data_IF_275600360732
#
_entry.id   IF_275600360732
#
_cell.length_a   1.000
_cell.length_b   1.000
_cell.length_c   1.000
_cell.angle_alpha   90.00
_cell.angle_beta   90.00
_cell.angle_gamma   90.00
#
_symmetry.space_group_name_H-M   'P 1'
#
loop_
_entity.id
_entity.type
_entity.pdbx_description
1 polymer ?
#
# COMPACT_ATOMS: atom_id res chain seq x y z
N UNK A 1 -11.24 15.76 13.75
CA UNK A 1 -11.02 15.86 12.45
C UNK A 1 -11.03 14.45 11.70
N UNK A 2 -11.10 13.82 11.01
CA UNK A 2 -10.92 12.35 10.44
C UNK A 2 -9.64 12.20 10.35
N UNK A 3 -8.64 11.47 10.02
CA UNK A 3 -7.18 11.29 10.09
C UNK A 3 -7.17 11.07 8.66
N UNK A 4 -7.84 10.55 7.54
CA UNK A 4 -8.24 10.37 6.56
C UNK A 4 -7.84 11.47 5.68
N UNK A 5 -8.65 12.81 6.18
CA UNK A 5 -7.96 14.28 5.29
C UNK A 5 -7.11 14.84 5.26
N UNK A 6 -6.03 14.26 6.37
CA UNK A 6 -4.69 14.53 6.45
C UNK A 6 -4.37 14.16 5.05
N UNK A 7 -3.95 12.36 4.99
CA UNK A 7 -3.83 11.67 4.08
C UNK A 7 -4.07 11.72 2.45
N UNK A 8 -5.38 11.89 2.76
CA UNK A 8 -6.13 12.17 1.26
C UNK A 8 -5.54 13.76 1.10
N UNK A 9 -5.39 14.86 1.75
CA UNK A 9 -4.54 16.06 1.20
C UNK A 9 -3.09 16.24 0.36
N UNK A 10 -2.59 14.84 1.39
CA UNK A 10 -1.46 14.82 1.05
C UNK A 10 -1.21 14.21 -0.93
N UNK A 11 -1.82 13.12 -0.82
CA UNK A 11 -2.30 12.10 -1.88
C UNK A 11 -2.72 13.06 -2.75
N UNK A 12 -3.74 13.91 -2.93
CA UNK A 12 -4.42 14.55 -4.07
C UNK A 12 -3.20 16.18 -4.00
N UNK A 13 -2.81 16.56 -3.25
CA UNK A 13 -1.63 17.62 -3.61
C UNK A 13 -0.39 17.47 -4.19
N UNK A 14 0.17 15.84 -4.42
CA UNK A 14 1.26 15.49 -4.65
C UNK A 14 1.45 15.60 -6.32
N UNK A 15 0.16 15.70 -7.21
CA UNK A 15 0.22 15.81 -8.84
C UNK A 15 0.81 17.23 -8.76
N UNK A 16 0.47 18.07 -8.21
CA UNK A 16 0.55 19.86 -7.81
C UNK A 16 2.05 19.76 -7.84
N UNK A 17 1.72 19.44 -6.24
CA UNK A 17 3.73 19.13 -5.97
C UNK A 17 4.90 19.10 -7.34
N UNK A 18 4.66 17.88 -7.73
CA UNK A 18 5.84 17.23 -8.55
C UNK A 18 5.86 18.02 -9.82
N UNK A 19 4.75 19.10 -10.48
CA UNK A 19 4.37 19.60 -11.40
C UNK A 19 4.76 21.51 -11.14
N UNK A 20 4.83 21.40 -10.13
CA UNK A 20 5.37 22.90 -9.63
C UNK A 20 7.00 22.56 -9.16
N UNK A 21 7.65 21.34 -8.87
CA UNK A 21 8.83 20.65 -8.97
C UNK A 21 9.43 21.50 -10.05
N UNK A 22 8.90 20.75 -10.96
CA UNK A 22 8.87 20.54 -12.81
C UNK A 22 9.45 21.85 -13.28
N UNK A 23 8.01 22.59 -12.81
CA UNK A 23 8.23 24.28 -13.32
C UNK A 23 9.33 24.52 -12.60
N UNK A 24 9.43 24.82 -11.35
CA UNK A 24 10.34 25.67 -10.58
C UNK A 24 11.87 25.17 -11.13
N UNK A 25 12.42 23.93 -11.35
CA UNK A 25 13.45 23.43 -11.77
C UNK A 25 13.75 23.46 -12.92
N UNK A 26 12.64 23.59 -14.02
CA UNK A 26 13.15 23.23 -15.45
C UNK A 26 13.27 22.20 -15.90
N UNK A 27 13.16 21.27 -15.02
CA UNK A 27 13.54 19.61 -15.37
C UNK A 27 12.05 19.00 -16.04
N UNK A 28 12.09 18.60 -17.14
CA UNK A 28 10.89 18.00 -17.69
C UNK A 28 11.77 16.59 -18.46
N UNK A 29 12.70 16.15 -18.07
CA UNK A 29 13.07 14.51 -18.24
C UNK A 29 12.31 13.72 -18.21
N UNK A 30 12.81 12.48 -18.64
CA UNK A 30 11.66 11.45 -18.60
C UNK A 30 11.93 10.97 -17.46
N UNK A 31 12.46 11.11 -16.45
CA UNK A 31 12.78 11.11 -15.21
C UNK A 31 11.56 11.32 -14.10
N UNK A 32 11.42 12.78 -14.00
CA UNK A 32 10.25 13.18 -13.99
C UNK A 32 8.84 13.34 -14.09
N UNK A 33 8.96 12.85 -15.66
CA UNK A 33 7.83 12.38 -16.03
C UNK A 33 6.95 11.31 -15.94
N UNK A 34 8.43 10.18 -15.52
CA UNK A 34 7.75 9.15 -15.12
C UNK A 34 7.19 8.72 -13.25
N UNK A 35 8.16 9.82 -12.45
CA UNK A 35 8.05 10.11 -11.30
C UNK A 35 6.46 10.33 -11.14
N UNK A 36 6.01 11.93 -11.78
CA UNK A 36 5.11 12.18 -11.93
C UNK A 36 3.88 10.88 -12.26
N UNK A 37 3.96 10.63 -13.44
CA UNK A 37 3.03 9.35 -13.72
C UNK A 37 2.77 8.24 -12.56
N UNK A 38 3.92 7.90 -11.97
CA UNK A 38 3.40 6.76 -11.14
C UNK A 38 3.21 7.63 -9.87
N UNK A 39 3.85 8.33 -9.13
CA UNK A 39 3.58 8.91 -7.73
C UNK A 39 1.86 9.59 -7.91
N UNK A 40 1.75 10.42 -9.06
CA UNK A 40 0.54 11.44 -8.89
C UNK A 40 -0.51 10.75 -9.18
N UNK A 41 -0.57 9.00 -10.18
CA UNK A 41 -1.97 8.44 -10.76
C UNK A 41 -2.29 7.51 -8.86
N UNK A 42 -0.84 7.03 -8.42
CA UNK A 42 -0.83 6.52 -7.67
C UNK A 42 -1.92 7.35 -6.09
N UNK A 43 -1.22 8.33 -6.12
CA UNK A 43 -2.14 9.57 -4.89
C UNK A 43 -3.70 10.16 -5.67
N UNK A 44 -4.15 9.60 -7.25
CA UNK A 44 -5.54 9.99 -7.34
C UNK A 44 -6.07 8.54 -7.58
N UNK A 45 -5.25 7.20 -7.53
CA UNK A 45 -6.34 6.13 -7.28
C UNK A 45 -6.44 5.87 -5.66
N UNK A 46 -5.71 6.11 -5.07
CA UNK A 46 -5.99 6.13 -3.29
C UNK A 46 -6.97 7.36 -3.15
N UNK A 47 -7.65 8.29 -3.82
CA UNK A 47 -8.95 8.85 -3.45
C UNK A 47 -9.75 8.24 -3.82
N UNK A 48 -9.89 7.81 -5.26
CA UNK A 48 -10.60 6.68 -5.76
C UNK A 48 -10.86 6.02 -4.80
N UNK A 49 -9.84 5.05 -4.22
CA UNK A 49 -10.19 3.89 -3.09
C UNK A 49 -10.94 4.55 -2.16
N UNK A 50 -10.76 5.29 -1.75
CA UNK A 50 -11.19 6.48 -0.27
C UNK A 50 -12.76 6.19 -0.80
N UNK A 51 -13.42 6.52 -1.64
CA UNK A 51 -14.49 6.87 -2.11
C UNK A 51 -15.27 5.28 -2.42
N UNK A 52 -14.81 4.38 -2.95
CA UNK A 52 -15.25 3.11 -3.55
C UNK A 52 -15.65 2.35 -2.29
N UNK A 53 -14.61 1.82 -1.51
CA UNK A 53 -13.94 0.92 -0.10
C UNK A 53 -13.07 1.49 0.50
N UNK A 54 -13.92 2.25 1.78
CA UNK A 54 -13.34 3.21 2.69
C UNK A 54 -12.47 2.05 3.73
N UNK A 55 -11.69 2.69 4.44
CA UNK A 55 -11.01 1.54 5.31
C UNK A 55 -11.76 2.02 6.32
N UNK A 56 -11.78 1.48 7.32
CA UNK A 56 -12.78 2.05 8.56
C UNK A 56 -11.48 2.59 9.73
N UNK A 57 -10.39 2.29 9.46
CA UNK A 57 -9.29 2.65 10.85
C UNK A 57 -9.05 4.23 9.96
N UNK A 58 -8.93 4.91 8.75
CA UNK A 58 -8.96 6.30 8.95
C UNK A 58 -10.03 7.34 8.58
N UNK A 59 -11.37 6.12 9.59
CA UNK A 59 -12.43 7.31 9.66
C UNK A 59 -12.86 7.61 11.08
N UNK A 60 -11.61 7.16 11.80
CA UNK A 60 -11.26 7.28 13.54
C UNK A 60 -10.55 9.16 13.54
N UNK A 61 -11.75 9.59 14.64
CA UNK A 61 -11.37 11.07 14.33
C UNK A 61 -10.40 11.20 15.63
N UNK A 62 -9.41 12.27 14.52
CA UNK A 62 -8.18 12.81 15.48
C UNK A 62 -8.28 14.30 16.05
N UNK A 63 -7.34 14.67 16.61
CA UNK A 63 -7.13 16.20 16.89
C UNK A 63 -6.83 16.65 15.74
N UNK A 64 -6.68 18.24 15.37
CA UNK A 64 -6.09 19.07 14.23
C UNK A 64 -4.68 18.87 14.49
N UNK A 65 -3.85 18.89 15.94
CA UNK A 65 -2.69 18.62 15.89
C UNK A 65 -1.98 17.32 15.10
N UNK A 66 -2.93 16.36 15.72
CA UNK A 66 -2.38 15.12 15.25
C UNK A 66 -2.86 14.78 13.39
N UNK A 67 -4.00 15.44 12.96
CA UNK A 67 -4.28 15.06 11.85
C UNK A 67 -2.96 16.16 10.95
N UNK A 68 -2.57 17.39 11.37
CA UNK A 68 -0.75 17.93 11.02
C UNK A 68 -0.55 16.79 10.91
N UNK A 69 0.57 16.55 12.31
CA UNK A 69 0.89 15.69 12.21
C UNK A 69 1.23 14.41 11.34
N UNK A 70 0.14 14.16 10.75
CA UNK A 70 -0.03 12.83 9.78
C UNK A 70 0.38 13.45 8.90
N UNK A 71 -0.20 14.32 8.05
CA UNK A 71 0.25 15.06 6.81
C UNK A 71 1.66 15.94 7.16
N UNK A 72 2.64 15.99 8.17
CA UNK A 72 3.57 16.05 7.62
C UNK A 72 4.37 14.91 7.68
N UNK A 73 4.51 13.71 8.57
CA UNK A 73 4.48 12.30 8.28
C UNK A 73 4.40 11.86 7.09
N UNK A 74 3.44 11.79 6.04
CA UNK A 74 3.87 11.56 5.14
C UNK A 74 4.24 12.34 4.31
N UNK A 75 4.13 13.56 4.58
CA UNK A 75 4.42 14.50 3.47
C UNK A 75 6.60 14.06 3.27
N UNK A 76 7.16 13.38 4.54
CA UNK A 76 8.59 13.01 4.20
C UNK A 76 8.38 12.46 2.71
N UNK A 77 7.28 11.60 2.07
CA UNK A 77 7.48 10.94 1.04
C UNK A 77 7.55 11.70 -0.33
N UNK A 78 7.29 13.40 0.12
CA UNK A 78 7.48 14.60 -0.98
C UNK A 78 9.38 14.67 -1.18
N UNK A 79 10.34 14.20 -0.78
CA UNK A 79 11.65 13.87 -0.41
C UNK A 79 12.10 14.04 -2.13
N UNK A 80 11.62 12.39 -2.16
CA UNK A 80 12.03 11.86 -3.64
C UNK A 80 11.98 12.40 -4.87
N UNK A 81 10.32 13.40 -4.91
CA UNK A 81 10.27 13.66 -6.11
C UNK A 81 10.94 15.12 -5.96
N UNK A 82 11.19 15.86 -5.03
CA UNK A 82 12.40 16.60 -5.13
C UNK A 82 13.93 16.36 -5.21
N UNK A 83 14.36 15.87 -4.67
CA UNK A 83 15.71 14.82 -5.03
C UNK A 83 15.82 14.59 -6.36
N UNK A 84 15.01 13.74 -7.20
CA UNK A 84 14.84 13.81 -8.51
C UNK A 84 14.82 14.83 -9.60
N UNK A 85 13.88 15.44 -8.98
CA UNK A 85 13.69 16.80 -9.89
C UNK A 85 14.80 17.63 -9.66
N UNK A 86 14.96 18.30 -8.85
CA UNK A 86 15.70 19.07 -8.20
C UNK A 86 17.41 18.72 -8.51
N UNK A 87 17.68 17.48 -8.74
CA UNK A 87 19.40 17.06 -9.08
C UNK A 87 19.30 16.94 -10.32
N UNK A 88 18.70 17.01 -11.20
CA UNK A 88 18.80 16.83 -12.89
C UNK A 88 19.24 15.34 -13.88
N UNK A 89 19.46 14.39 -12.31
CA UNK A 89 19.86 12.73 -12.59
C UNK A 89 18.65 12.38 -13.17
N UNK A 90 19.10 11.47 -14.99
CA UNK A 90 18.14 10.79 -15.39
C UNK A 90 18.32 9.14 -15.26
N UNK A 91 17.67 8.47 -14.62
CA UNK A 91 17.55 7.30 -14.31
C UNK A 91 17.75 6.94 -15.78
N UNK A 92 18.66 5.39 -15.47
CA UNK A 92 19.32 4.81 -16.91
C UNK A 92 17.51 4.13 -17.24
N UNK A 93 17.65 3.60 -18.84
CA UNK A 93 16.16 2.90 -18.91
C UNK A 93 16.06 1.69 -18.49
N UNK A 94 17.12 0.70 -17.54
CA UNK A 94 16.86 -0.78 -16.92
C UNK A 94 16.00 -0.17 -15.71
N UNK A 95 16.30 0.59 -15.07
CA UNK A 95 16.14 1.37 -13.50
C UNK A 95 14.61 1.63 -13.64
N UNK A 96 14.43 2.90 -15.00
CA UNK A 96 13.14 3.14 -15.24
C UNK A 96 11.91 1.91 -15.05
N UNK A 97 12.74 0.74 -16.27
CA UNK A 97 11.69 -0.31 -16.39
C UNK A 97 11.14 -1.49 -15.09
N UNK A 98 12.62 -1.03 -14.44
CA UNK A 98 12.38 -1.83 -12.94
C UNK A 98 11.67 -1.64 -11.91
N UNK A 99 11.35 -0.11 -12.09
CA UNK A 99 10.45 1.18 -10.79
C UNK A 99 9.53 1.12 -11.25
N UNK A 100 8.81 1.22 -12.82
CA UNK A 100 8.20 0.92 -13.16
C UNK A 100 7.10 -0.36 -13.12
N UNK A 101 7.66 -1.61 -12.87
CA UNK A 101 7.33 -3.01 -12.85
C UNK A 101 7.07 -3.12 -11.60
N UNK A 102 7.92 -2.74 -10.81
CA UNK A 102 7.49 -2.56 -9.46
C UNK A 102 7.13 -2.27 -8.38
N UNK A 103 6.24 -0.73 -9.61
CA UNK A 103 4.91 0.00 -8.84
C UNK A 103 3.84 -0.58 -9.08
N UNK A 104 3.65 -1.59 -10.69
CA UNK A 104 2.45 -1.84 -11.41
C UNK A 104 2.19 -3.16 -9.73
N UNK A 105 3.09 -4.22 -9.69
CA UNK A 105 2.97 -4.96 -8.96
C UNK A 105 2.40 -4.32 -7.39
N UNK A 106 3.37 -3.64 -6.38
CA UNK A 106 2.90 -3.16 -5.56
C UNK A 106 1.01 -2.25 -5.43
N UNK A 107 0.65 -1.42 -6.63
CA UNK A 107 -0.20 -0.90 -7.20
C UNK A 107 -1.06 -2.31 -7.03
N UNK A 108 -0.94 -3.60 -7.77
CA UNK A 108 -1.79 -4.93 -7.96
C UNK A 108 -2.26 -5.40 -6.39
N UNK A 109 -1.37 -5.34 -5.66
CA UNK A 109 -0.83 -5.76 -4.28
C UNK A 109 -1.80 -4.97 -3.37
N UNK A 110 -1.89 -3.33 -3.28
CA UNK A 110 -2.69 -2.95 -2.32
C UNK A 110 -3.63 -3.04 -2.40
N UNK A 111 -4.13 -2.36 -3.70
CA UNK A 111 -5.94 -2.09 -4.06
C UNK A 111 -6.26 -3.56 -4.44
N UNK A 112 -6.10 -4.31 -4.68
CA UNK A 112 -6.73 -5.59 -4.95
C UNK A 112 -7.00 -6.37 -3.75
N UNK A 113 -5.40 -6.41 -3.10
CA UNK A 113 -6.10 -6.82 -1.02
C UNK A 113 -6.70 -6.41 -0.68
N UNK A 114 -6.93 -4.58 -0.78
CA UNK A 114 -7.58 -3.74 0.14
C UNK A 114 -9.46 -4.10 -0.26
N UNK A 115 -9.20 -3.97 -1.49
CA UNK A 115 -10.79 -4.02 -2.56
C UNK A 115 -11.71 -5.78 -1.73
N UNK A 116 -10.58 -6.80 -1.97
CA UNK A 116 -10.81 -8.34 -1.32
C UNK A 116 -10.79 -7.92 0.00
N UNK A 117 -10.26 -7.52 0.96
CA UNK A 117 -10.51 -7.30 2.57
C UNK A 117 -12.27 -6.82 2.94
N UNK A 118 -12.03 -5.45 2.05
CA UNK A 118 -13.04 -4.41 1.97
C UNK A 118 -15.07 -5.25 2.33
N UNK A 119 -15.08 -5.91 0.71
CA UNK A 119 -15.98 -6.37 0.15
C UNK A 119 -16.17 -8.15 1.21
N UNK A 120 -15.45 -9.07 1.08
CA UNK A 120 -15.34 -9.75 1.84
C UNK A 120 -15.74 -9.52 3.38
N UNK A 121 -15.46 -8.31 4.26
CA UNK A 121 -15.79 -8.36 5.47
C UNK A 121 -17.48 -7.47 5.64
N UNK A 122 -17.70 -6.50 4.30
CA UNK A 122 -18.89 -6.46 4.15
C UNK A 122 -20.01 -7.32 4.43
N UNK A 123 -19.68 -8.24 4.01
CA UNK A 123 -20.37 -9.56 3.63
C UNK A 123 -20.51 -10.73 4.49
N UNK A 124 -19.22 -11.22 5.10
CA UNK A 124 -19.47 -12.00 5.91
C UNK A 124 -17.70 -11.99 7.06
N UNK A 125 -18.16 -10.82 7.97
CA UNK A 125 -17.43 -10.49 9.02
C UNK A 125 -16.61 -11.81 9.33
N UNK A 126 -15.27 -11.99 9.19
CA UNK A 126 -14.49 -12.91 9.95
C UNK A 126 -12.76 -12.87 9.18
N UNK A 127 -12.02 -14.22 9.92
CA UNK A 127 -10.64 -13.83 9.33
C UNK A 127 -10.75 -14.34 8.04
N UNK A 128 -10.25 -13.45 7.41
CA UNK A 128 -9.63 -13.66 5.90
C UNK A 128 -8.36 -14.84 5.67
N UNK A 129 -8.33 -16.22 4.93
CA UNK A 129 -7.22 -16.57 4.51
C UNK A 129 -7.00 -17.25 3.34
N UNK A 130 -7.77 -16.63 2.45
CA UNK A 130 -7.87 -17.34 0.81
C UNK A 130 -7.27 -15.89 0.39
N UNK A 131 -7.13 -15.98 -1.48
CA UNK A 131 -6.74 -14.74 -2.37
C UNK A 131 -5.79 -14.16 -1.94
N UNK A 132 -5.67 -13.07 -2.20
CA UNK A 132 -4.44 -12.24 -1.43
C UNK A 132 -3.93 -12.13 -0.11
N UNK A 133 -4.64 -12.82 1.06
CA UNK A 133 -4.36 -12.89 2.36
C UNK A 133 -3.80 -14.38 2.36
N UNK A 134 -3.98 -15.47 1.64
CA UNK A 134 -3.66 -16.92 1.76
C UNK A 134 -2.34 -17.30 2.29
N UNK A 135 -1.40 -16.40 1.85
CA UNK A 135 -0.20 -16.76 2.16
C UNK A 135 0.81 -15.24 2.78
N UNK A 136 -0.02 -14.55 2.74
CA UNK A 136 0.83 -13.33 3.28
C UNK A 136 -0.24 -12.79 4.28
N UNK A 137 -0.27 -12.13 5.48
CA UNK A 137 -1.09 -11.37 6.01
C UNK A 137 -1.20 -10.06 5.75
N UNK A 138 -0.52 -9.24 5.50
CA UNK A 138 -0.47 -8.01 5.31
C UNK A 138 0.12 -7.95 3.52
N UNK A 139 -0.58 -8.45 2.93
CA UNK A 139 -0.38 -8.06 1.55
C UNK A 139 -0.68 -6.46 0.80
N UNK A 140 -1.50 -5.81 1.50
CA UNK A 140 -1.51 -4.00 1.37
C UNK A 140 -0.62 -3.03 1.94
N UNK A 141 0.25 -4.15 2.54
CA UNK A 141 1.30 -3.08 3.17
C UNK A 141 2.79 -3.57 2.57
N UNK A 142 2.60 -5.24 2.16
CA UNK A 142 3.81 -5.44 1.07
C UNK A 142 3.48 -4.67 -0.23
N UNK A 143 2.27 -4.06 -0.61
CA UNK A 143 1.60 -3.25 -2.01
C UNK A 143 2.59 -2.01 -2.12
N UNK A 144 1.83 -1.13 -0.69
CA UNK A 144 2.42 -0.07 -0.08
C UNK A 144 3.99 -0.30 -0.63
N UNK A 145 4.66 -0.67 -0.06
CA UNK A 145 6.21 -1.06 0.42
C UNK A 145 6.94 -1.04 -1.06
N UNK A 146 6.34 -2.01 -1.96
CA UNK A 146 6.72 -1.64 -3.42
C UNK A 146 5.92 -0.62 -4.48
N UNK A 147 4.74 0.00 -4.15
CA UNK A 147 5.12 1.32 -4.68
C UNK A 147 5.84 2.31 -4.50
N UNK A 148 6.36 2.75 -2.71
CA UNK A 148 7.16 3.67 -2.57
C UNK A 148 8.73 3.09 -3.22
N UNK A 149 8.68 1.54 -2.91
CA UNK A 149 10.00 1.27 -3.49
C UNK A 149 9.98 1.67 -4.99
N UNK A 150 9.54 1.58 -5.91
CA UNK A 150 9.34 1.76 -7.10
C UNK A 150 9.92 3.45 -7.58
N UNK A 151 9.57 4.05 -6.69
CA UNK A 151 9.49 5.87 -6.48
C UNK A 151 11.37 5.86 -6.36
N UNK A 152 11.62 5.06 -5.21
CA UNK A 152 12.90 5.34 -4.19
C UNK A 152 14.16 4.90 -5.34
N UNK A 153 13.61 4.02 -6.44
CA UNK A 153 14.12 3.45 -7.50
C UNK A 153 14.49 4.54 -8.46
N UNK A 154 13.63 5.22 -8.45
CA UNK A 154 14.19 6.63 -9.28
C UNK A 154 15.14 7.37 -9.57
N UNK A 155 14.80 8.41 -7.70
CA UNK A 155 16.05 8.75 -7.40
C UNK A 155 17.15 8.82 -7.46
N UNK A 156 17.67 7.53 -7.30
CA UNK A 156 19.60 7.48 -7.26
C UNK A 156 19.68 7.89 -5.88
N UNK A 157 19.02 7.94 -5.09
CA UNK A 157 19.24 8.47 -4.04
C UNK A 157 19.17 7.81 -2.89
N UNK A 158 20.08 7.41 -1.74
CA UNK A 158 19.86 6.81 -0.34
C UNK A 158 17.86 7.06 0.88
N UNK A 159 18.23 8.81 0.28
CA UNK A 159 17.54 8.95 1.68
C UNK A 159 15.89 8.62 1.57
N UNK A 160 15.59 8.46 0.18
CA UNK A 160 14.22 7.76 -0.01
C UNK A 160 14.11 6.54 0.56
N UNK A 161 15.27 5.59 0.03
CA UNK A 161 14.96 3.67 1.16
C UNK A 161 15.03 4.29 2.58
N UNK A 162 15.91 4.88 3.15
CA UNK A 162 15.65 5.57 4.95
C UNK A 162 14.36 5.59 5.47
N UNK A 163 13.64 6.59 4.37
CA UNK A 163 12.28 6.69 4.03
C UNK A 163 11.36 5.60 4.72
N UNK A 164 11.81 5.03 3.50
CA UNK A 164 10.15 3.86 3.09
C UNK A 164 10.87 3.00 4.50
N UNK A 165 12.35 2.47 4.86
CA UNK A 165 12.39 2.17 5.93
C UNK A 165 11.99 2.61 7.65
N UNK A 166 12.51 3.45 7.76
CA UNK A 166 11.14 4.35 8.74
C UNK A 166 9.72 4.07 8.88
N UNK A 167 9.59 4.30 7.76
CA UNK A 167 7.65 4.31 7.45
C UNK A 167 7.63 2.69 8.02
N UNK A 168 7.89 1.93 7.12
CA UNK A 168 8.49 0.23 7.39
C UNK A 168 8.03 -0.14 9.25
N UNK A 169 9.89 0.36 9.64
CA UNK A 169 9.61 -0.37 11.30
C UNK A 169 8.45 0.65 12.02
N UNK A 170 8.82 1.56 11.78
CA UNK A 170 7.82 2.27 12.79
C UNK A 170 5.96 3.08 12.83
N UNK A 171 5.72 2.49 11.52
CA UNK A 171 4.61 2.63 10.81
C UNK A 171 3.69 1.34 10.85
N UNK A 172 4.35 0.70 9.60
CA UNK A 172 3.75 -0.39 9.35
C UNK A 172 3.88 -1.87 9.87
N UNK A 173 5.07 -2.25 10.79
CA UNK A 173 5.11 -3.08 11.79
C UNK A 173 4.15 -3.11 12.71
N UNK A 174 3.92 -2.35 13.61
CA UNK A 174 3.51 -2.12 14.48
C UNK A 174 1.99 -2.52 14.60
N UNK A 175 1.78 -1.84 13.57
CA UNK A 175 0.07 -1.74 12.53
C UNK A 175 0.12 -3.19 12.16
N UNK A 176 0.72 -3.95 11.71
CA UNK A 176 0.35 -5.44 11.38
C UNK A 176 0.37 -6.24 12.22
N UNK A 177 1.36 -6.30 13.46
CA UNK A 177 1.33 -6.68 14.99
C UNK A 177 0.23 -6.57 15.67
N UNK A 178 -0.06 -5.42 15.97
CA UNK A 178 -1.53 -5.31 16.45
C UNK A 178 -2.68 -5.64 15.96
N UNK A 179 -2.61 -5.99 14.05
CA UNK A 179 -3.62 -6.51 13.66
C UNK A 179 -3.62 -8.17 13.81
N UNK A 180 -2.69 -8.86 14.56
CA UNK A 180 -2.16 -10.11 13.92
C UNK A 180 -2.87 -10.10 16.09
N UNK A 181 -2.33 -9.64 16.77
CA UNK A 181 -3.25 -9.55 18.35
C UNK A 181 -4.12 -9.54 18.05
N UNK A 182 -4.82 -8.91 17.04
CA UNK A 182 -6.29 -8.96 16.86
C UNK A 182 -7.10 -10.00 16.56
N UNK A 183 -6.33 -10.58 15.26
CA UNK A 183 -6.63 -11.36 14.98
C UNK A 183 -6.30 -13.24 15.58
N UNK A 184 -5.57 -13.11 16.61
CA UNK A 184 -5.73 -14.32 17.82
C UNK A 184 -7.07 -14.99 18.29
N UNK A 185 -8.00 -14.12 18.67
CA UNK A 185 -9.38 -13.91 18.86
C UNK A 185 -9.80 -15.07 18.18
N UNK A 186 -9.36 -15.72 16.96
CA UNK A 186 -9.80 -16.54 16.27
C UNK A 186 -9.34 -18.03 15.98
N UNK A 187 -10.18 -18.85 16.58
CA UNK A 187 -9.62 -20.32 17.06
C UNK A 187 -8.65 -20.78 15.36
N UNK A 188 -9.48 -20.27 14.13
CA UNK A 188 -8.43 -20.97 13.09
C UNK A 188 -7.00 -20.61 12.80
N UNK A 189 -6.83 -18.74 13.25
CA UNK A 189 -5.75 -18.15 13.37
C UNK A 189 -4.15 -18.33 13.47
N UNK A 190 -4.32 -19.92 14.31
CA UNK A 190 -3.23 -20.28 14.99
C UNK A 190 -2.48 -21.20 13.62
N UNK A 191 -3.13 -21.90 12.99
CA UNK A 191 -2.91 -22.82 11.69
C UNK A 191 -2.74 -21.89 10.41
N UNK A 192 -3.31 -20.87 10.58
CA UNK A 192 -3.57 -19.81 9.60
C UNK A 192 -2.02 -18.96 9.55
N UNK A 193 -0.87 -18.68 10.59
CA UNK A 193 0.26 -18.19 10.93
C UNK A 193 1.33 -18.88 10.78
N UNK A 194 0.69 -20.04 10.70
CA UNK A 194 1.95 -21.04 10.38
C UNK A 194 2.04 -21.55 9.07
N UNK A 195 0.98 -21.10 8.30
CA UNK A 195 0.96 -21.47 6.60
C UNK A 195 1.25 -19.80 5.58
N UNK A 196 0.99 -18.53 6.44
CA UNK A 196 0.91 -17.33 6.18
C UNK A 196 2.37 -16.95 6.48
N UNK A 197 2.80 -15.79 5.97
CA UNK A 197 3.87 -14.63 6.34
C UNK A 197 3.15 -13.54 6.61
N UNK A 198 4.17 -12.78 7.61
CA UNK A 198 3.86 -11.03 8.16
C UNK A 198 3.54 -10.15 6.88
N UNK A 199 4.82 -10.67 6.47
CA UNK A 199 5.08 -8.71 5.39
C UNK A 199 5.54 -9.70 4.01
N UNK A 200 6.46 -10.97 3.92
CA UNK A 200 6.46 -11.75 2.48
C UNK A 200 5.55 -13.46 2.70
N UNK A 201 4.95 -13.38 1.00
CA UNK A 201 4.28 -14.81 0.78
C UNK A 201 4.68 -15.89 1.45
N UNK A 202 4.66 -16.83 2.09
CA UNK A 202 5.12 -18.13 2.76
C UNK A 202 5.08 -18.65 1.42
N UNK A 203 6.30 -19.10 0.98
CA UNK A 203 6.21 -20.15 -0.32
C UNK A 203 6.24 -21.62 0.30
N UNK A 204 6.30 -22.18 1.31
CA UNK A 204 6.59 -23.44 1.85
C UNK A 204 5.20 -23.57 2.20
N UNK A 205 4.26 -23.62 2.19
CA UNK A 205 3.14 -24.09 2.44
C UNK A 205 2.01 -24.46 1.56
N UNK A 206 1.53 -25.51 1.51
CA UNK A 206 0.87 -26.01 0.42
C UNK A 206 -0.92 -24.90 0.98
N UNK A 207 -1.18 -24.29 -0.22
CA UNK A 207 -2.26 -23.31 0.42
C UNK A 207 -3.93 -24.36 0.24
N UNK A 208 -4.43 -24.01 1.38
CA UNK A 208 -5.69 -24.94 1.00
C UNK A 208 -6.69 -25.08 -0.38
N UNK A 209 -6.99 -25.69 -0.70
CA UNK A 209 -7.38 -26.10 -2.09
C UNK A 209 -9.02 -25.42 -2.03
N UNK A 210 -9.31 -24.38 -2.97
CA UNK A 210 -10.11 -23.38 -3.00
C UNK A 210 -11.09 -24.66 -3.69
N UNK A 211 -10.93 -25.78 -3.97
CA UNK A 211 -12.12 -26.47 -4.61
C UNK A 211 -12.60 -27.27 -3.72
N UNK A 212 -12.42 -27.59 -2.02
CA UNK A 212 -12.68 -28.62 -1.32
C UNK A 212 -14.09 -27.97 -0.88
N UNK A 213 -14.16 -26.64 -0.52
CA UNK A 213 -14.90 -25.86 -0.08
C UNK A 213 -16.73 -25.93 -0.20
N UNK A 214 -16.69 -26.29 -2.09
CA UNK A 214 -17.82 -25.64 -2.81
C UNK A 214 -18.57 -27.13 -2.90
N UNK A 215 -17.90 -28.36 -2.58
CA UNK A 215 -18.55 -29.64 -2.50
C UNK A 215 -19.57 -29.62 -1.59
N UNK A 216 -19.31 -29.40 -0.17
CA UNK A 216 -20.09 -29.22 1.04
C UNK A 216 -22.04 -28.33 0.77
N UNK A 217 -21.43 -27.38 -0.08
CA UNK A 217 -22.65 -26.05 -0.10
C UNK A 217 -23.70 -26.85 -1.36
N UNK A 218 -23.14 -27.93 -1.85
CA UNK A 218 -24.00 -28.05 -3.13
C UNK A 218 -24.75 -29.40 -2.77
N UNK A 219 -24.68 -30.41 -1.70
CA UNK A 219 -25.22 -31.40 -1.03
C UNK A 219 -26.61 -30.95 -0.12
N UNK A 220 -26.73 -29.80 0.17
CA UNK A 220 -27.91 -28.81 0.92
C UNK A 220 -29.03 -28.68 0.43
N UNK A 221 -29.25 -28.67 -1.45
CA UNK A 221 -30.26 -28.27 -2.40
C UNK A 221 -30.98 -29.45 -2.76
N UNK A 222 -31.52 -30.10 -2.19
CA UNK A 222 -33.00 -31.03 -2.85
C UNK A 222 -33.63 -30.69 -1.74
N UNK A 223 -34.66 -30.07 -1.75
CA UNK A 223 -36.07 -29.67 -1.66
C UNK A 223 -36.92 -27.98 -2.61
#
# INVERSE_FOLDING_TARGET
MKIKHAINLHKGSTVFLILALMLVYQNFSIGPWVYLALHGTYGMLWLLKDQLYPDKQWEEEVSISLGVTAFLIVGAYWIAPFLLISSGSTPPPPLIAGAIATNIVGVFLHYGSDAQKYYTLKYRPGLITEGFFARCRNTNYLGEILIYLGFALLVQHWLPYAILALFGGLVFVPNMLKKDKSLSRYPEFAAYKQRSGLLLPWIFSRAPDVRSSNEDLSEGKQV
#
